data_IF_677988192814
#
_entry.id   IF_677988192814
#
_cell.length_a   1.000
_cell.length_b   1.000
_cell.length_c   1.000
_cell.angle_alpha   90.00
_cell.angle_beta   90.00
_cell.angle_gamma   90.00
#
_symmetry.space_group_name_H-M   'P 1'
#
loop_
_entity.id
_entity.type
_entity.pdbx_description
1 polymer ?
#
# COMPACT_ATOMS: atom_id res chain seq x y z
N UNK A 1 -17.69 11.45 11.04
CA UNK A 1 -16.36 11.41 10.95
C UNK A 1 -15.91 10.10 10.94
N UNK A 2 -15.60 9.58 9.39
CA UNK A 2 -15.20 8.01 9.12
C UNK A 2 -13.81 8.26 9.94
N UNK A 3 -13.46 6.91 11.19
CA UNK A 3 -12.05 6.73 11.48
C UNK A 3 -11.21 6.63 10.58
N UNK A 4 -9.77 7.72 11.13
CA UNK A 4 -8.74 7.47 9.83
C UNK A 4 -8.09 6.11 9.68
N UNK A 5 -8.43 5.39 8.33
CA UNK A 5 -7.71 4.20 8.05
C UNK A 5 -6.29 4.05 8.46
N UNK A 6 -5.62 3.23 8.83
CA UNK A 6 -4.21 3.07 9.67
C UNK A 6 -3.42 2.67 8.64
N UNK A 7 -3.64 1.97 6.97
CA UNK A 7 -2.90 1.36 6.28
C UNK A 7 -2.90 1.87 5.03
N UNK A 8 -1.99 2.67 4.77
CA UNK A 8 -1.93 3.20 3.16
C UNK A 8 -1.34 2.18 2.09
N UNK A 9 -1.91 1.78 1.18
CA UNK A 9 -1.52 1.17 0.13
C UNK A 9 -1.00 1.66 -1.25
N UNK A 10 0.16 1.78 -1.51
CA UNK A 10 1.14 2.63 -2.62
C UNK A 10 1.31 1.14 -3.54
N UNK A 11 1.01 1.16 -4.98
CA UNK A 11 1.32 0.26 -5.78
C UNK A 11 2.49 1.20 -6.99
N UNK A 12 3.14 0.57 -7.80
CA UNK A 12 4.12 1.04 -8.80
C UNK A 12 4.70 0.35 -9.84
N UNK A 13 4.78 0.51 -10.82
CA UNK A 13 5.41 -0.52 -11.67
C UNK A 13 6.94 -0.09 -11.65
N UNK A 14 7.78 -1.47 -11.77
CA UNK A 14 9.48 -2.06 -11.63
C UNK A 14 10.32 -0.80 -12.31
N UNK A 15 9.89 -0.24 -13.48
CA UNK A 15 10.25 1.03 -14.74
C UNK A 15 10.03 2.25 -14.53
N UNK A 16 9.90 3.15 -13.26
CA UNK A 16 9.50 3.86 -12.75
C UNK A 16 10.57 4.76 -11.93
N UNK A 17 10.77 6.28 -12.28
CA UNK A 17 12.06 6.47 -11.23
C UNK A 17 11.99 7.57 -10.39
N UNK A 18 10.60 7.36 -10.32
CA UNK A 18 10.13 8.27 -8.95
C UNK A 18 8.55 7.76 -8.38
N UNK A 19 8.75 7.06 -7.22
CA UNK A 19 7.63 6.56 -6.24
C UNK A 19 7.31 7.87 -5.61
N UNK A 20 5.81 8.01 -5.10
CA UNK A 20 5.39 9.22 -5.23
C UNK A 20 3.53 9.05 -4.48
N UNK A 21 3.17 10.26 -4.18
CA UNK A 21 2.03 10.21 -3.92
C UNK A 21 0.96 9.79 -4.87
N UNK A 22 1.46 9.99 -6.04
CA UNK A 22 0.45 9.18 -7.52
C UNK A 22 0.99 7.73 -7.72
N UNK A 23 0.78 6.94 -6.58
CA UNK A 23 1.18 5.92 -6.73
C UNK A 23 0.02 5.24 -5.45
N UNK A 24 -0.43 5.92 -4.73
CA UNK A 24 -1.66 5.65 -3.80
C UNK A 24 -2.36 5.70 -4.51
N UNK A 25 -3.06 3.91 -3.40
CA UNK A 25 -4.50 3.43 -4.30
C UNK A 25 -5.60 3.81 -3.07
N UNK A 26 -5.14 3.30 -2.16
CA UNK A 26 -6.33 2.99 -0.91
C UNK A 26 -5.88 3.05 0.35
N UNK A 27 -6.65 3.51 0.73
CA UNK A 27 -6.61 2.95 2.41
C UNK A 27 -7.41 2.09 3.58
N UNK A 28 -6.57 1.49 4.51
CA UNK A 28 -7.36 0.35 4.70
C UNK A 28 -7.56 0.62 6.32
N UNK A 29 -8.07 -0.35 6.81
CA UNK A 29 -8.22 -0.88 8.56
C UNK A 29 -6.98 -1.68 9.43
N UNK A 30 -7.03 -2.85 8.21
CA UNK A 30 -6.16 -3.78 8.34
C UNK A 30 -4.75 -3.90 6.84
N UNK A 31 -4.02 -4.23 7.51
CA UNK A 31 -2.88 -4.99 6.55
C UNK A 31 -3.33 -5.62 6.07
N UNK A 32 -4.56 -7.05 6.45
CA UNK A 32 -4.41 -7.91 5.53
C UNK A 32 -5.43 -7.28 4.12
N UNK A 33 -6.27 -7.02 4.53
CA UNK A 33 -7.24 -5.92 3.66
C UNK A 33 -6.38 -5.41 2.80
N UNK A 34 -5.46 -4.38 2.86
CA UNK A 34 -4.91 -3.96 2.06
C UNK A 34 -3.76 -4.79 1.44
N UNK A 35 -3.33 -6.20 1.56
CA UNK A 35 -2.34 -6.75 0.76
C UNK A 35 -3.29 -7.69 -0.01
N UNK A 36 -4.70 -8.19 0.19
CA UNK A 36 -5.86 -8.64 -0.45
C UNK A 36 -5.95 -8.11 -1.49
N UNK A 37 -6.15 -6.48 -1.64
CA UNK A 37 -6.21 -5.51 -2.26
C UNK A 37 -5.03 -5.25 -3.58
N UNK A 38 -3.94 -4.89 -2.92
CA UNK A 38 -2.51 -4.88 -3.43
C UNK A 38 -2.08 -6.32 -4.77
N UNK A 39 -2.97 -7.64 -3.83
CA UNK A 39 -2.86 -8.69 -5.05
C UNK A 39 -3.17 -8.52 -6.10
N UNK A 40 -4.53 -7.71 -6.39
CA UNK A 40 -5.28 -7.73 -7.57
C UNK A 40 -4.91 -6.34 -8.81
N UNK A 41 -3.66 -6.06 -7.83
CA UNK A 41 -3.66 -4.54 -9.14
C UNK A 41 -2.34 -5.33 -9.81
N UNK A 42 -2.45 -4.48 -11.17
CA UNK A 42 -1.88 -4.99 -12.50
C UNK A 42 -0.22 -4.25 -11.93
N UNK A 43 0.19 -4.24 -11.03
CA UNK A 43 1.00 -3.44 -10.97
C UNK A 43 2.40 -4.66 -9.89
N UNK A 44 3.98 -4.33 -10.38
CA UNK A 44 4.72 -5.24 -10.00
C UNK A 44 5.12 -4.78 -8.43
N UNK A 45 5.27 -3.79 -7.96
CA UNK A 45 5.80 -3.28 -6.55
C UNK A 45 4.54 -3.08 -5.81
N UNK A 46 4.36 -3.09 -4.74
CA UNK A 46 3.75 -2.68 -3.48
C UNK A 46 4.38 -2.60 -2.38
N UNK A 47 3.98 -1.21 -1.96
CA UNK A 47 3.99 -0.70 -0.64
C UNK A 47 3.33 -0.60 0.44
N UNK A 48 2.57 -0.91 1.74
CA UNK A 48 1.94 -0.90 2.49
C UNK A 48 2.84 -0.08 4.29
N UNK A 49 2.21 1.06 3.93
CA UNK A 49 2.44 2.33 5.06
C UNK A 49 1.73 2.41 6.36
N UNK A 50 2.44 1.91 7.42
CA UNK A 50 1.11 2.15 8.88
C UNK A 50 1.43 3.84 8.67
N UNK A 51 -0.12 4.20 9.15
CA UNK A 51 0.01 6.03 9.31
C UNK A 51 0.26 6.43 10.26
N UNK A 52 0.29 5.34 11.35
CA UNK A 52 0.54 5.98 13.02
C UNK A 52 1.97 5.64 13.77
N UNK A 53 2.82 4.95 12.45
CA UNK A 53 3.74 4.94 12.90
C UNK A 53 5.02 5.56 11.71
N UNK A 54 4.24 5.66 10.80
CA UNK A 54 5.12 5.92 9.55
C UNK A 54 5.82 4.99 8.94
N UNK A 55 6.09 3.47 9.22
CA UNK A 55 6.68 2.81 9.00
C UNK A 55 6.06 2.09 7.67
N UNK A 56 7.11 1.55 6.60
CA UNK A 56 6.64 0.07 5.40
C UNK A 56 6.73 -0.96 6.14
N UNK A 57 5.58 -1.46 5.71
CA UNK A 57 5.26 -2.69 6.72
C UNK A 57 4.45 -3.61 5.62
N UNK A 58 4.89 -3.87 4.44
CA UNK A 58 4.49 -4.82 3.38
C UNK A 58 5.06 -6.40 3.47
N UNK A 59 4.36 -6.84 3.46
CA UNK A 59 4.18 -8.26 4.03
C UNK A 59 4.78 -9.22 2.92
N UNK A 60 5.62 -9.93 3.12
CA UNK A 60 6.64 -10.82 1.77
C UNK A 60 5.51 -11.84 1.26
N UNK A 61 4.60 -11.87 1.61
CA UNK A 61 3.73 -12.74 0.96
C UNK A 61 2.75 -11.79 0.09
N UNK A 62 2.84 -10.68 -0.29
CA UNK A 62 2.25 -9.61 -1.73
C UNK A 62 3.49 -9.49 -3.03
N UNK A 63 4.36 -9.83 -2.30
CA UNK A 63 5.65 -10.02 -3.83
C UNK A 63 4.99 -11.04 -4.81
#
# INVERSE_FOLDING_TARGET
MSDLKQFALFAFNDCYPSGGWGDFVDSFDTIEEAAAHGKTLPRDIRSIIDLRTGEDVTPESIW
#
